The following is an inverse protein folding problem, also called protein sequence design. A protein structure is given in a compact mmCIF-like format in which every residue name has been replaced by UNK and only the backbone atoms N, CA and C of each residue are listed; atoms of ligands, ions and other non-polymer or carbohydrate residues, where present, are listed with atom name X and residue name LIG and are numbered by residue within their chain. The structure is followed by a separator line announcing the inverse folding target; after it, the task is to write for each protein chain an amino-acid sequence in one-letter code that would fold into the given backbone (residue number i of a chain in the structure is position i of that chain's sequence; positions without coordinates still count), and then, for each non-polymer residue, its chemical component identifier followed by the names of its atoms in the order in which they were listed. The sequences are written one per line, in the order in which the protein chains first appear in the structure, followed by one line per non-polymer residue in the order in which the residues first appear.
data_IF_053678330597
#
_entry.id   IF_053678330597
#
_cell.length_a   1.000
_cell.length_b   1.000
_cell.length_c   1.000
_cell.angle_alpha   90.00
_cell.angle_beta   90.00
_cell.angle_gamma   90.00
#
_symmetry.space_group_name_H-M   'P 1'
#
loop_
_entity.id
_entity.type
_entity.pdbx_description
1 polymer ?
#
# COMPACT_ATOMS: atom_id res chain seq x y z
N UNK A 1 0.50 -5.82 -12.94
CA UNK A 1 0.15 -4.59 -12.33
C UNK A 1 -0.01 -5.33 -10.45
N UNK A 2 0.34 -4.68 -10.03
CA UNK A 2 0.76 -5.23 -8.66
C UNK A 2 -0.03 -3.77 -7.42
N UNK A 3 -0.28 -4.41 -6.69
CA UNK A 3 -1.26 -3.44 -5.75
C UNK A 3 -0.49 -1.96 -5.14
N UNK A 4 1.03 -2.26 -5.38
CA UNK A 4 1.75 -1.44 -4.62
C UNK A 4 1.61 -0.24 -6.26
N UNK A 5 1.92 -0.47 -7.04
CA UNK A 5 2.27 0.48 -8.56
C UNK A 5 0.72 1.18 -8.19
N UNK A 6 -0.52 0.33 -8.11
CA UNK A 6 -2.04 0.75 -8.51
C UNK A 6 -1.83 1.59 -6.95
N UNK A 7 -1.50 1.52 -5.98
CA UNK A 7 -1.18 2.62 -4.51
C UNK A 7 -0.77 4.08 -5.32
N UNK A 8 0.47 3.88 -6.01
CA UNK A 8 1.23 4.43 -6.00
C UNK A 8 0.60 5.77 -7.05
N UNK A 9 -0.25 5.10 -7.77
CA UNK A 9 -0.87 6.09 -8.86
C UNK A 9 -1.81 6.70 -8.16
N UNK A 10 -2.64 5.90 -7.31
CA UNK A 10 -3.70 7.14 -6.81
C UNK A 10 -3.01 7.60 -5.95
N UNK A 11 -2.13 8.35 -5.57
CA UNK A 11 -1.35 9.26 -4.67
C UNK A 11 -1.07 10.08 -5.40
N UNK A 12 -0.73 10.27 -6.64
CA UNK A 12 0.19 10.67 -8.07
C UNK A 12 1.08 10.82 -8.23
N UNK A 13 1.85 9.20 -7.65
CA UNK A 13 3.23 9.24 -8.20
C UNK A 13 3.81 8.40 -6.59
N UNK A 14 5.17 8.38 -7.07
CA UNK A 14 5.87 8.09 -5.86
C UNK A 14 6.05 9.20 -4.78
N UNK A 15 6.86 10.15 -5.24
CA UNK A 15 7.10 11.24 -4.27
C UNK A 15 5.94 11.79 -3.59
N UNK A 16 4.55 11.66 -4.04
CA UNK A 16 3.52 12.59 -3.66
C UNK A 16 3.29 10.77 -2.36
N UNK A 17 3.11 10.34 -2.57
CA UNK A 17 2.73 8.66 -1.82
C UNK A 17 3.98 9.24 -0.39
N UNK A 18 5.06 9.59 -0.69
CA UNK A 18 6.06 9.18 0.04
C UNK A 18 5.75 10.11 1.31
N UNK A 19 5.54 11.55 0.53
CA UNK A 19 4.99 12.52 1.60
C UNK A 19 3.72 12.24 2.09
N UNK A 20 3.00 11.38 1.55
CA UNK A 20 1.51 11.51 2.34
C UNK A 20 1.77 10.38 3.82
N UNK A 21 2.71 9.18 3.64
CA UNK A 21 2.76 8.52 4.39
C UNK A 21 3.91 8.64 5.54
N UNK A 22 4.94 9.57 5.07
CA UNK A 22 5.27 10.31 5.98
C UNK A 22 7.35 10.02 5.88
N UNK A 23 7.53 8.98 4.82
CA UNK A 23 8.57 8.23 4.34
C UNK A 23 9.31 8.89 3.14
N UNK A 24 10.40 8.65 3.26
CA UNK A 24 11.56 8.84 2.24
C UNK A 24 11.33 8.43 0.88
N UNK A 25 11.21 8.94 -0.39
CA UNK A 25 11.14 8.28 -1.10
C UNK A 25 11.61 7.18 -1.92
N UNK A 26 13.04 6.84 -1.30
CA UNK A 26 13.73 6.30 -1.46
C UNK A 26 13.23 4.53 -0.92
N UNK A 27 12.51 4.66 0.39
CA UNK A 27 12.03 3.34 0.70
C UNK A 27 10.51 2.95 -0.07
N UNK A 28 10.00 4.27 -0.71
CA UNK A 28 9.07 3.70 -1.70
C UNK A 28 9.78 3.32 -2.79
N UNK A 29 11.22 3.71 -3.43
CA UNK A 29 11.59 3.03 -4.50
C UNK A 29 11.84 1.79 -4.29
N UNK A 30 12.47 1.26 -2.91
CA UNK A 30 12.88 -0.12 -2.46
C UNK A 30 11.48 -0.71 -2.24
N UNK A 31 10.21 -0.74 -1.56
CA UNK A 31 9.44 -1.30 -1.94
C UNK A 31 8.74 -1.54 -3.19
N UNK A 32 9.28 -0.85 -3.96
CA UNK A 32 8.54 -1.02 -5.39
C UNK A 32 9.77 -1.95 -5.61
N UNK A 33 10.86 -2.12 -5.68
CA UNK A 33 11.55 -3.14 -5.96
C UNK A 33 11.34 -4.31 -5.78
N UNK A 34 10.74 -4.51 -4.01
CA UNK A 34 10.62 -5.67 -3.77
C UNK A 34 8.96 -6.19 -3.93
N UNK A 35 8.46 -5.29 -4.53
CA UNK A 35 7.03 -5.10 -5.26
C UNK A 35 6.02 -5.16 -4.22
N UNK A 36 6.18 -4.44 -2.91
CA UNK A 36 5.21 -5.04 -2.11
C UNK A 36 5.61 -4.20 -0.28
N UNK A 37 4.96 -2.85 -0.15
CA UNK A 37 5.60 -2.27 1.11
C UNK A 37 5.60 -3.04 2.73
N UNK A 38 5.83 -2.44 3.41
CA UNK A 38 5.99 -2.83 4.47
C UNK A 38 5.39 -3.38 5.70
N UNK A 39 4.49 -4.39 6.66
CA UNK A 39 3.61 -4.82 6.83
C UNK A 39 3.04 -3.66 8.07
N UNK A 40 3.60 -2.84 8.30
CA UNK A 40 3.36 -1.55 9.08
C UNK A 40 2.81 -0.62 8.31
N UNK A 41 3.55 -0.34 7.60
CA UNK A 41 2.77 0.90 6.44
C UNK A 41 1.28 0.31 5.35
N UNK A 42 1.32 -0.81 5.36
CA UNK A 42 -0.25 -1.35 4.56
C UNK A 42 -1.52 -0.79 5.07
N UNK A 43 -1.75 -0.40 6.55
CA UNK A 43 -2.77 0.26 6.95
C UNK A 43 -2.95 1.99 6.77
N UNK A 44 -1.75 2.56 6.54
CA UNK A 44 -1.72 4.03 6.17
C UNK A 44 -1.79 4.18 4.70
N UNK A 45 -1.21 3.05 3.91
CA UNK A 45 -1.49 3.13 2.29
C UNK A 45 -2.68 3.05 1.92
N UNK A 46 -3.32 2.18 2.45
CA UNK A 46 -5.10 1.56 2.31
C UNK A 46 -6.10 2.86 2.87
N UNK A 47 -5.31 3.59 4.10
CA UNK A 47 -5.76 4.62 4.04
C UNK A 47 -6.07 6.17 2.86
N UNK A 48 -4.88 6.28 2.54
CA UNK A 48 -4.63 7.10 1.89
C UNK A 48 -4.64 7.52 0.33
N UNK A 49 -4.90 6.04 0.15
CA UNK A 49 -4.91 5.56 -1.40
C UNK A 49 -6.51 4.19 -2.01
N UNK A 50 -7.09 3.83 -0.54
CA UNK A 50 -7.89 3.18 -0.59
C UNK A 50 -7.64 1.58 -1.19
N UNK A 51 -6.23 1.14 -1.42
CA UNK A 51 -5.86 -0.14 -2.12
C UNK A 51 -5.93 -0.45 -0.85
N UNK A 52 -6.36 -2.22 -0.75
CA UNK A 52 -6.72 -2.85 0.00
C UNK A 52 -5.52 -3.69 1.33
N UNK A 53 -4.91 -3.58 2.31
CA UNK A 53 -3.96 -4.10 3.04
C UNK A 53 -3.88 -5.73 2.60
N UNK A 54 -4.97 -6.11 2.13
CA UNK A 54 -4.70 -8.07 1.24
C UNK A 54 -3.91 -7.67 0.54
N UNK A 55 -4.58 -6.71 -0.55
CA UNK A 55 -3.88 -7.02 -1.67
C UNK A 55 -2.54 -6.56 -1.52
N UNK A 56 -2.12 -5.80 -0.82
CA UNK A 56 -0.79 -5.37 -0.80
C UNK A 56 0.18 -5.95 -0.25
N UNK A 57 -0.72 -6.82 1.01
CA UNK A 57 0.72 -7.82 1.99
C UNK A 57 -0.27 -9.54 2.05
N UNK A 58 -0.91 -9.65 0.91
CA UNK A 58 -1.98 -11.08 0.98
C UNK A 58 -0.75 -11.84 1.92
N UNK A 59 0.15 -12.08 1.78
CA UNK A 59 1.00 -12.80 2.33
C UNK A 59 1.15 -13.00 4.25
N UNK A 60 1.15 -11.87 4.71
CA UNK A 60 0.73 -11.67 5.94
C UNK A 60 -0.74 -11.50 6.07
N UNK A 61 -1.38 -10.61 5.53
CA UNK A 61 -3.17 -10.58 6.17
C UNK A 61 -4.01 -11.85 5.37
N UNK A 62 -3.38 -12.44 4.77
CA UNK A 62 -4.70 -13.32 3.93
C UNK A 62 -5.42 -12.92 2.94
N UNK A 63 -6.45 -13.72 2.52
CA UNK A 63 -7.66 -13.45 1.58
C UNK A 63 -8.53 -12.34 2.29
N UNK A 64 -8.59 -11.36 1.34
CA UNK A 64 -9.91 -10.35 1.29
C UNK A 64 -10.84 -10.68 2.37
N UNK A 65 -11.04 -10.55 3.58
CA UNK A 65 -12.62 -10.87 4.29
C UNK A 65 -13.86 -10.57 3.73
N UNK A 66 -14.96 -10.98 4.18
CA UNK A 66 -16.19 -10.85 3.78
C UNK A 66 -16.30 -9.09 4.00
N UNK A 67 -17.12 -8.62 3.04
CA UNK A 67 -17.16 -7.21 3.39
C UNK A 67 -18.40 -7.25 4.53
N UNK A 68 -18.90 -7.62 5.09
CA UNK A 68 -20.11 -6.83 5.89
C UNK A 68 -19.28 -7.10 7.67
N UNK A 69 -18.44 -7.40 7.91
CA UNK A 69 -17.36 -7.21 9.09
C UNK A 69 -17.06 -5.83 8.56
N UNK A 70 -17.21 -4.91 7.86
CA UNK A 70 -16.37 -3.22 7.50
C UNK A 70 -17.13 -2.05 8.32
N UNK A 71 -17.96 -2.85 9.29
CA UNK A 71 -18.63 -1.92 10.41
C UNK A 71 -17.56 -1.25 11.15
#
# INVERSE_FOLDING_TARGET
MNSLNLAIQKAGGMKPLATLIGVRYQAIQAWRSLGRPPAERCLAIERLTGVSRYDLRPDIYGPCPPRKQAA
#
